data_IF_043351723551
#
_entry.id   IF_043351723551
#
_cell.length_a   1.000
_cell.length_b   1.000
_cell.length_c   1.000
_cell.angle_alpha   90.00
_cell.angle_beta   90.00
_cell.angle_gamma   90.00
#
_symmetry.space_group_name_H-M   'P 1'
#
loop_
_entity.id
_entity.type
_entity.pdbx_description
1 polymer ?
#
# COMPACT_ATOMS: atom_id res chain seq x y z
N UNK A 1 -0.75 10.48 47.32
CA UNK A 1 0.34 10.69 46.58
C UNK A 1 0.32 9.52 45.19
N UNK A 2 -0.12 10.39 44.44
CA UNK A 2 -0.11 10.07 42.59
C UNK A 2 1.41 9.70 42.01
N UNK A 3 1.69 8.55 41.59
CA UNK A 3 2.17 8.07 40.42
C UNK A 3 1.98 8.24 39.08
N UNK A 4 2.46 9.65 38.76
CA UNK A 4 2.33 9.55 36.95
C UNK A 4 2.60 8.40 36.16
N UNK A 5 1.47 7.77 35.76
CA UNK A 5 1.67 6.49 34.79
C UNK A 5 2.72 7.72 33.46
N UNK A 6 3.69 7.75 33.25
CA UNK A 6 4.72 8.09 32.12
C UNK A 6 3.96 7.83 30.66
N UNK A 7 3.48 8.51 29.87
CA UNK A 7 2.98 7.95 28.33
C UNK A 7 3.82 7.53 27.91
N UNK A 8 4.08 6.16 27.16
CA UNK A 8 5.20 5.77 26.65
C UNK A 8 5.24 6.90 25.00
N UNK A 9 6.23 7.34 25.31
CA UNK A 9 6.95 8.60 23.57
C UNK A 9 7.16 7.10 23.23
N UNK A 10 6.14 7.23 21.77
CA UNK A 10 6.77 6.67 20.91
C UNK A 10 8.15 6.49 20.25
N UNK A 11 9.10 5.94 20.77
CA UNK A 11 10.54 6.05 20.00
C UNK A 11 10.57 5.68 18.71
N UNK A 12 11.17 6.45 18.24
CA UNK A 12 12.00 5.81 16.61
C UNK A 12 12.51 4.71 16.59
N UNK A 13 12.36 3.79 17.15
CA UNK A 13 13.13 2.56 17.49
C UNK A 13 11.67 1.50 17.18
N UNK A 14 12.54 0.73 16.54
CA UNK A 14 11.33 -0.19 15.43
C UNK A 14 10.80 -1.61 16.34
N UNK A 15 9.85 -2.26 16.08
CA UNK A 15 9.83 -3.17 16.32
C UNK A 15 9.75 -4.50 15.38
N UNK A 16 11.21 -4.87 15.72
CA UNK A 16 11.23 -6.05 14.96
C UNK A 16 10.74 -7.53 14.41
N UNK A 17 9.41 -7.26 14.90
CA UNK A 17 8.30 -8.14 14.68
C UNK A 17 7.01 -7.38 13.86
N UNK A 18 7.30 -6.73 13.12
CA UNK A 18 6.48 -5.61 12.15
C UNK A 18 5.39 -6.54 11.39
N UNK A 19 4.11 -6.66 11.27
CA UNK A 19 3.04 -7.42 11.19
C UNK A 19 3.29 -7.57 9.12
N UNK A 20 3.74 -6.28 9.03
CA UNK A 20 4.83 -6.39 7.29
C UNK A 20 5.20 -7.49 6.92
N UNK A 21 6.31 -7.69 7.83
CA UNK A 21 7.72 -8.67 7.53
C UNK A 21 6.87 -9.88 7.90
N UNK A 22 5.55 -10.36 8.68
CA UNK A 22 4.93 -11.52 8.46
C UNK A 22 3.80 -12.01 7.27
N UNK A 23 3.29 -10.82 7.07
CA UNK A 23 2.47 -10.66 5.83
C UNK A 23 3.37 -11.19 4.48
N UNK A 24 4.32 -10.45 4.12
CA UNK A 24 5.40 -10.65 3.16
C UNK A 24 6.14 -12.51 3.26
N UNK A 25 6.43 -12.92 4.60
CA UNK A 25 6.95 -13.82 4.47
C UNK A 25 6.15 -15.03 4.60
N UNK A 26 4.50 -14.53 4.90
CA UNK A 26 3.78 -16.00 5.28
C UNK A 26 3.37 -16.38 4.07
N UNK A 27 3.04 -14.23 2.99
CA UNK A 27 2.34 -14.88 1.59
C UNK A 27 3.53 -15.38 0.69
N UNK A 28 4.85 -15.12 0.89
CA UNK A 28 5.69 -15.51 0.01
C UNK A 28 6.11 -16.97 0.16
N UNK A 29 5.69 -17.45 1.36
CA UNK A 29 6.06 -19.11 1.65
C UNK A 29 4.68 -19.58 0.79
N UNK A 30 3.47 -19.37 1.38
CA UNK A 30 2.16 -19.75 0.56
C UNK A 30 2.23 -19.46 -0.96
N UNK A 31 2.85 -18.56 -1.05
CA UNK A 31 2.97 -18.78 -2.67
C UNK A 31 4.04 -19.18 -3.59
N UNK A 32 5.23 -20.03 -2.81
CA UNK A 32 5.67 -20.41 -3.29
C UNK A 32 5.58 -22.44 -3.40
N UNK A 33 4.64 -22.23 -2.15
CA UNK A 33 4.33 -23.51 -1.93
C UNK A 33 2.76 -23.59 -2.82
N UNK A 34 2.24 -22.81 -3.25
CA UNK A 34 0.83 -23.07 -3.97
C UNK A 34 1.91 -23.64 -5.13
N UNK A 35 3.07 -22.87 -5.99
CA UNK A 35 3.85 -23.12 -7.11
C UNK A 35 3.79 -24.35 -7.00
N UNK A 36 5.01 -24.80 -6.16
CA UNK A 36 5.63 -26.22 -5.98
C UNK A 36 4.34 -27.42 -6.19
N UNK A 37 3.27 -26.74 -5.77
CA UNK A 37 2.16 -27.94 -5.66
C UNK A 37 1.49 -27.82 -7.08
N UNK A 38 1.46 -26.97 -8.12
CA UNK A 38 0.83 -27.10 -9.01
C UNK A 38 0.01 -26.22 -9.18
N UNK A 39 -0.98 -25.40 -7.99
CA UNK A 39 -1.86 -24.12 -8.07
C UNK A 39 -1.65 -23.36 -8.98
N UNK A 40 -0.47 -22.84 -8.87
CA UNK A 40 0.02 -21.84 -9.52
C UNK A 40 1.01 -21.80 -10.71
N UNK A 41 0.80 -21.39 -11.54
CA UNK A 41 2.03 -21.23 -12.35
C UNK A 41 2.98 -19.57 -12.04
N UNK A 42 4.30 -19.67 -12.36
CA UNK A 42 5.60 -19.23 -11.81
C UNK A 42 6.54 -19.69 -13.13
N UNK A 43 6.60 -18.29 -13.76
CA UNK A 43 7.67 -18.68 -14.91
C UNK A 43 8.94 -17.69 -15.16
N UNK A 44 10.15 -18.14 -13.78
CA UNK A 44 11.21 -17.12 -13.51
C UNK A 44 12.56 -17.53 -14.73
N UNK A 45 11.96 -17.46 -15.98
CA UNK A 45 12.88 -18.34 -16.65
C UNK A 45 14.16 -17.19 -17.50
N UNK A 46 14.03 -16.21 -17.03
CA UNK A 46 15.15 -15.03 -17.21
C UNK A 46 15.94 -14.62 -15.58
N UNK A 47 16.76 -14.68 -15.70
CA UNK A 47 18.12 -13.58 -14.06
C UNK A 47 17.87 -12.07 -14.56
N UNK A 48 18.15 -12.12 -16.03
CA UNK A 48 18.13 -11.01 -16.54
C UNK A 48 16.49 -10.15 -16.56
N UNK A 49 15.24 -10.29 -16.61
CA UNK A 49 14.59 -10.38 -16.13
C UNK A 49 14.24 -9.93 -14.68
N UNK A 50 14.53 -10.68 -14.14
CA UNK A 50 14.57 -10.79 -12.61
C UNK A 50 15.40 -9.96 -11.61
N UNK A 51 16.67 -9.56 -12.49
CA UNK A 51 17.63 -8.36 -11.79
C UNK A 51 16.79 -6.55 -12.91
N UNK A 52 16.27 -6.79 -13.72
CA UNK A 52 15.64 -5.14 -14.21
C UNK A 52 14.45 -5.19 -13.27
N UNK A 53 13.68 -6.24 -12.32
CA UNK A 53 12.35 -6.09 -11.95
C UNK A 53 12.64 -5.11 -10.15
N UNK A 54 14.17 -5.31 -10.27
CA UNK A 54 14.71 -4.74 -8.65
C UNK A 54 14.17 -3.65 -8.05
N UNK A 55 14.40 -2.37 -9.00
CA UNK A 55 14.02 -1.22 -8.65
C UNK A 55 12.34 -0.96 -8.18
N UNK A 56 11.46 -1.90 -9.03
CA UNK A 56 10.26 -2.14 -8.57
C UNK A 56 10.05 -3.11 -7.23
N UNK A 57 10.81 -3.68 -7.17
CA UNK A 57 10.73 -4.60 -5.66
C UNK A 57 10.81 -3.84 -4.52
N UNK A 58 11.81 -2.82 -4.87
CA UNK A 58 12.59 -1.84 -3.58
C UNK A 58 11.36 -0.87 -3.61
N UNK A 59 10.87 -0.06 -4.33
CA UNK A 59 9.30 0.43 -4.58
C UNK A 59 8.36 -0.39 -3.75
N UNK A 60 7.89 -1.25 -4.05
CA UNK A 60 7.48 -2.24 -3.04
C UNK A 60 8.00 -2.17 -1.86
N UNK A 61 8.73 -2.88 -1.53
CA UNK A 61 8.87 -2.77 0.11
C UNK A 61 8.89 -1.09 0.46
N UNK A 62 9.12 -0.10 0.04
CA UNK A 62 8.54 0.78 0.41
C UNK A 62 7.03 1.20 0.72
N UNK A 63 6.79 0.68 -0.76
CA UNK A 63 5.10 0.73 -0.01
C UNK A 63 4.44 -0.04 0.70
N UNK A 64 4.73 -1.35 1.21
CA UNK A 64 4.35 -1.87 1.87
C UNK A 64 4.67 -1.62 4.11
N UNK A 65 5.73 -0.72 3.86
CA UNK A 65 6.14 -0.61 4.45
C UNK A 65 6.28 0.86 5.31
N UNK A 66 6.21 1.99 4.42
CA UNK A 66 5.43 2.84 4.64
C UNK A 66 3.86 3.44 4.99
N UNK A 67 3.64 2.56 4.23
CA UNK A 67 1.80 2.12 3.75
C UNK A 67 1.38 1.33 5.59
N UNK A 68 1.90 0.65 5.65
CA UNK A 68 2.18 0.01 7.34
C UNK A 68 2.48 0.82 8.28
N UNK A 69 3.50 1.63 8.36
CA UNK A 69 3.90 3.00 9.12
C UNK A 69 2.66 4.08 9.64
N UNK A 70 2.06 4.44 7.86
CA UNK A 70 0.90 5.12 7.99
C UNK A 70 -0.48 4.56 8.87
N UNK A 71 -0.53 3.65 8.22
CA UNK A 71 -1.60 2.80 9.05
C UNK A 71 -1.75 3.09 10.57
N UNK A 72 -0.46 2.97 11.00
CA UNK A 72 -0.66 2.55 12.48
C UNK A 72 -0.55 3.90 13.26
N UNK A 73 -0.84 5.52 12.26
CA UNK A 73 -1.10 6.17 12.86
C UNK A 73 -1.86 7.40 12.37
N UNK A 74 -2.84 7.00 11.22
CA UNK A 74 -3.28 7.73 10.53
C UNK A 74 -5.08 6.89 10.56
N UNK A 75 -5.82 7.67 10.26
CA UNK A 75 -7.57 6.70 9.90
C UNK A 75 -7.65 6.30 8.61
N UNK A 76 -7.51 4.89 8.64
CA UNK A 76 -7.59 4.23 7.45
C UNK A 76 -8.41 5.48 6.13
N UNK A 77 -9.44 6.00 6.37
CA UNK A 77 -10.11 6.94 5.62
C UNK A 77 -9.06 8.45 5.25
N UNK A 78 -7.74 8.43 6.01
CA UNK A 78 -6.86 9.36 5.81
C UNK A 78 -6.13 8.94 4.57
N UNK A 79 -5.75 7.65 5.37
CA UNK A 79 -4.67 7.12 4.58
C UNK A 79 -5.00 7.19 3.04
N UNK A 80 -6.52 6.16 2.91
CA UNK A 80 -6.75 5.87 1.20
C UNK A 80 -6.77 7.43 0.61
N UNK A 81 -7.74 8.29 1.39
CA UNK A 81 -7.36 9.69 0.62
C UNK A 81 -5.71 10.01 0.08
N UNK A 82 -5.49 10.28 0.72
CA UNK A 82 -3.53 10.35 0.42
C UNK A 82 -2.85 9.35 -0.47
N UNK A 83 -3.11 8.18 -0.28
CA UNK A 83 -2.66 7.37 -1.26
C UNK A 83 -3.43 7.14 -2.34
N UNK A 84 -4.32 7.42 -2.19
CA UNK A 84 -5.23 7.93 -4.24
C UNK A 84 -4.39 9.54 -4.78
N UNK A 85 -4.16 9.93 -3.79
CA UNK A 85 -2.77 11.05 -5.04
C UNK A 85 -1.98 10.82 -5.11
N UNK A 86 -1.47 9.32 -4.96
CA UNK A 86 -0.21 8.62 -5.94
C UNK A 86 -0.60 8.70 -7.55
N UNK A 87 -1.53 9.03 -7.79
CA UNK A 87 -2.70 9.03 -9.50
C UNK A 87 -1.88 10.09 -10.08
N UNK A 88 -1.71 11.07 -9.40
CA UNK A 88 -0.90 12.69 -9.35
C UNK A 88 0.63 12.27 -10.47
N UNK A 89 1.06 11.26 -9.44
CA UNK A 89 2.50 11.05 -10.48
C UNK A 89 2.30 10.69 -11.37
N UNK A 90 1.33 9.52 -11.44
CA UNK A 90 0.98 8.31 -12.59
C UNK A 90 1.23 9.50 -14.12
N UNK A 91 -0.26 10.36 -13.84
CA UNK A 91 -0.57 11.19 -14.47
C UNK A 91 0.30 11.85 -15.04
N UNK A 92 0.58 12.92 -14.38
CA UNK A 92 1.59 14.10 -14.29
C UNK A 92 3.04 13.06 -15.37
N UNK A 93 3.69 11.95 -14.83
CA UNK A 93 4.68 11.51 -15.89
C UNK A 93 3.81 11.23 -17.29
N UNK A 94 2.95 10.86 -17.43
CA UNK A 94 1.95 10.16 -18.87
C UNK A 94 2.07 11.69 -19.26
N UNK A 95 1.52 12.49 -18.88
CA UNK A 95 1.17 14.33 -19.41
C UNK A 95 2.77 14.85 -20.17
N UNK A 96 3.66 15.08 -19.16
CA UNK A 96 4.64 15.50 -19.34
C UNK A 96 6.02 14.61 -19.82
N UNK A 97 6.05 13.47 -19.20
CA UNK A 97 7.26 12.64 -20.37
C UNK A 97 6.77 11.74 -21.61
N UNK A 98 5.30 11.25 -20.96
CA UNK A 98 5.31 10.37 -22.59
C UNK A 98 4.12 11.43 -23.18
N UNK A 99 3.98 12.67 -23.15
CA UNK A 99 3.30 13.39 -24.02
C UNK A 99 1.76 12.89 -24.72
N UNK A 100 1.61 11.78 -23.51
CA UNK A 100 0.08 11.67 -24.14
C UNK A 100 -1.49 12.42 -23.96
N UNK A 101 -2.15 12.44 -24.50
CA UNK A 101 -3.05 13.39 -24.63
C UNK A 101 -4.01 13.10 -23.38
N UNK A 102 -4.42 13.56 -22.19
CA UNK A 102 -5.34 13.53 -21.11
C UNK A 102 -5.91 14.19 -21.17
N UNK A 103 -7.46 13.76 -20.68
CA UNK A 103 -8.78 14.07 -20.85
C UNK A 103 -8.83 15.43 -19.79
N UNK A 104 -9.50 16.21 -20.39
CA UNK A 104 -9.76 17.42 -18.92
C UNK A 104 -10.71 16.44 -18.04
N UNK A 105 -11.40 15.55 -18.30
CA UNK A 105 -11.89 14.61 -17.39
C UNK A 105 -11.03 14.10 -16.08
N UNK A 106 -10.23 14.06 -16.51
CA UNK A 106 -8.83 12.93 -15.90
C UNK A 106 -8.05 14.15 -15.43
N UNK A 107 -7.64 15.22 -15.63
CA UNK A 107 -7.20 16.38 -15.24
C UNK A 107 -8.02 17.10 -13.60
N UNK A 108 -9.25 16.87 -13.94
CA UNK A 108 -9.98 17.43 -13.02
C UNK A 108 -9.89 16.53 -11.80
N UNK A 109 -10.36 15.16 -12.47
CA UNK A 109 -10.15 14.02 -10.67
C UNK A 109 -8.45 13.92 -10.25
N UNK A 110 -8.25 14.17 -10.80
CA UNK A 110 -6.11 14.14 -10.40
C UNK A 110 -5.93 15.61 -9.51
N UNK A 111 -6.62 16.98 -10.03
CA UNK A 111 -6.70 17.87 -9.19
C UNK A 111 -7.44 17.71 -7.64
N UNK A 112 -8.75 17.14 -7.53
CA UNK A 112 -9.44 16.89 -6.38
C UNK A 112 -8.91 16.47 -5.76
N UNK A 113 -8.16 14.89 -6.10
CA UNK A 113 -7.53 13.89 -5.44
C UNK A 113 -5.94 14.92 -4.76
N UNK A 114 -5.21 15.31 -5.90
CA UNK A 114 -4.88 16.36 -5.09
C UNK A 114 -4.84 17.33 -4.50
N UNK A 115 -5.96 17.95 -4.00
CA UNK A 115 -6.57 19.09 -3.38
C UNK A 115 -7.27 18.34 -2.09
N UNK A 116 -7.65 17.38 -2.03
CA UNK A 116 -7.91 16.51 -0.88
C UNK A 116 -6.56 15.99 0.10
N UNK A 117 -5.58 15.47 -1.05
CA UNK A 117 -4.54 15.03 -0.16
C UNK A 117 -4.04 16.22 0.43
N UNK A 118 -3.92 17.58 0.11
CA UNK A 118 -3.15 18.89 0.29
C UNK A 118 -3.85 19.39 1.41
N UNK A 119 -4.94 19.33 1.71
CA UNK A 119 -6.30 19.60 2.38
C UNK A 119 -6.43 19.06 4.00
N UNK A 120 -6.59 17.33 3.47
CA UNK A 120 -6.31 16.91 4.52
C UNK A 120 -5.43 17.33 6.06
N UNK A 121 -3.82 17.62 5.99
CA UNK A 121 -3.53 17.77 6.62
C UNK A 121 -3.62 18.95 7.55
N UNK A 122 -4.43 19.99 7.05
CA UNK A 122 -4.74 21.42 7.68
C UNK A 122 -6.18 21.09 7.91
N UNK A 123 -7.10 20.13 8.37
CA UNK A 123 -8.19 20.29 8.33
C UNK A 123 -8.69 19.04 9.28
N UNK A 124 -7.58 17.93 9.72
CA UNK A 124 -7.09 16.78 10.05
C UNK A 124 -7.20 16.90 11.54
N UNK A 125 -8.39 16.37 12.78
CA UNK A 125 -8.35 16.64 13.87
C UNK A 125 -7.26 15.82 14.94
N UNK A 126 -7.25 14.83 14.43
CA UNK A 126 -5.97 13.60 14.93
C UNK A 126 -4.84 14.01 14.01
N UNK A 127 -4.28 14.90 13.61
CA UNK A 127 -2.91 15.22 12.70
C UNK A 127 -2.04 14.73 13.35
N UNK A 128 -1.26 13.95 12.86
CA UNK A 128 -0.04 12.80 13.26
C UNK A 128 1.05 13.75 12.24
N UNK A 129 2.29 14.58 12.26
CA UNK A 129 2.93 14.73 11.12
C UNK A 129 3.94 13.60 10.77
N UNK A 130 4.32 12.81 11.35
CA UNK A 130 4.74 11.35 11.36
C UNK A 130 4.08 10.30 10.28
N UNK A 131 3.03 10.36 11.17
CA UNK A 131 1.98 9.66 9.68
C UNK A 131 1.69 9.76 8.69
N UNK A 132 1.54 11.44 8.51
CA UNK A 132 1.56 12.04 7.01
C UNK A 132 3.23 11.83 6.30
N UNK A 133 3.80 12.02 7.13
CA UNK A 133 5.42 11.86 6.27
C UNK A 133 5.75 10.32 6.03
N UNK A 134 4.74 9.45 6.71
CA UNK A 134 4.98 7.94 6.36
C UNK A 134 3.94 8.05 4.93
N UNK A 135 2.65 8.69 5.21
CA UNK A 135 1.85 8.35 3.77
C UNK A 135 2.11 9.26 2.91
N UNK A 136 2.87 10.39 2.73
CA UNK A 136 4.05 10.60 1.68
C UNK A 136 4.94 10.03 0.74
N UNK A 137 5.57 9.81 1.90
CA UNK A 137 6.60 7.93 1.53
C UNK A 137 5.64 7.03 0.65
N UNK A 138 4.71 6.69 0.85
CA UNK A 138 3.85 5.57 0.87
C UNK A 138 3.49 5.72 -0.52
N UNK A 139 2.90 7.27 -1.09
CA UNK A 139 2.66 7.98 -1.90
C UNK A 139 3.12 7.87 -3.03
N UNK A 140 4.78 8.27 -2.99
CA UNK A 140 5.60 8.36 -3.96
C UNK A 140 5.79 7.01 -4.45
N UNK A 141 5.85 6.46 -3.64
CA UNK A 141 6.32 4.61 -3.77
C UNK A 141 5.16 4.20 -4.67
N UNK A 142 4.10 4.71 -4.03
CA UNK A 142 3.28 4.01 -5.03
C UNK A 142 2.78 4.60 -6.45
N UNK A 143 3.08 5.63 -6.76
CA UNK A 143 3.32 6.51 -7.91
C UNK A 143 4.24 6.04 -8.50
N UNK A 144 6.11 5.87 -8.30
CA UNK A 144 7.12 5.34 -8.43
C UNK A 144 7.09 3.96 -9.21
N UNK A 145 6.19 3.04 -8.48
CA UNK A 145 6.03 1.42 -8.82
C UNK A 145 4.95 1.36 -9.92
N UNK A 146 3.74 2.67 -10.07
CA UNK A 146 3.14 2.68 -10.86
C UNK A 146 3.87 3.31 -12.65
N UNK A 147 4.54 4.00 -12.04
CA UNK A 147 4.97 4.65 -13.44
C UNK A 147 6.43 3.44 -13.79
N UNK A 148 7.13 2.80 -13.14
CA UNK A 148 7.93 1.92 -13.27
C UNK A 148 7.27 0.87 -13.84
N UNK A 149 6.18 0.17 -13.65
CA UNK A 149 5.25 -0.80 -14.08
C UNK A 149 4.82 -0.32 -15.66
N UNK A 150 4.51 0.66 -15.96
CA UNK A 150 4.12 1.30 -17.17
C UNK A 150 5.44 1.76 -17.88
N UNK A 151 6.71 1.88 -17.33
CA UNK A 151 7.87 1.33 -18.45
C UNK A 151 8.50 0.57 -18.78
N UNK A 152 8.37 -0.29 -17.88
CA UNK A 152 9.00 -1.69 -18.18
C UNK A 152 7.93 -2.42 -19.14
N UNK A 153 8.37 -3.28 -20.34
CA UNK A 153 8.07 -4.03 -21.54
C UNK A 153 7.24 -5.06 -20.72
N UNK A 154 5.43 -4.62 -20.92
CA UNK A 154 4.64 -5.66 -20.46
C UNK A 154 4.91 -7.34 -21.10
N UNK A 155 5.87 -7.83 -21.66
CA UNK A 155 6.14 -9.24 -22.18
C UNK A 155 6.70 -10.05 -21.65
N UNK A 156 7.33 -9.78 -20.44
CA UNK A 156 8.36 -11.09 -19.62
C UNK A 156 8.06 -11.65 -18.14
N UNK A 157 7.48 -10.43 -17.48
CA UNK A 157 6.93 -11.47 -16.13
C UNK A 157 5.01 -10.99 -15.90
N UNK A 158 4.69 -12.83 -15.22
CA UNK A 158 3.09 -12.64 -15.25
C UNK A 158 2.95 -11.64 -13.95
N UNK A 159 2.06 -11.22 -13.38
CA UNK A 159 1.72 -10.62 -12.32
C UNK A 159 1.79 -11.22 -11.16
N UNK A 160 1.65 -12.96 -11.25
CA UNK A 160 2.07 -13.49 -10.30
C UNK A 160 4.03 -13.73 -10.22
N UNK A 161 4.40 -13.78 -11.30
CA UNK A 161 5.83 -13.54 -11.32
C UNK A 161 6.42 -12.25 -10.64
N UNK A 162 5.87 -11.14 -11.01
CA UNK A 162 5.77 -9.58 -10.44
C UNK A 162 5.85 -9.89 -8.83
N UNK A 163 4.42 -10.25 -8.31
CA UNK A 163 4.36 -10.33 -7.06
C UNK A 163 5.51 -11.38 -6.24
N UNK A 164 5.84 -12.49 -6.69
CA UNK A 164 6.91 -13.35 -6.18
C UNK A 164 8.07 -13.30 -5.96
N UNK A 165 8.48 -12.17 -7.30
CA UNK A 165 9.89 -11.76 -7.25
C UNK A 165 10.30 -10.40 -6.08
N UNK A 166 8.88 -9.69 -5.98
CA UNK A 166 8.24 -9.04 -5.05
C UNK A 166 8.76 -9.53 -3.52
N UNK A 167 8.04 -10.62 -3.65
CA UNK A 167 7.98 -10.77 -2.09
C UNK A 167 9.19 -11.21 -1.34
N UNK A 168 9.83 -12.37 -2.37
CA UNK A 168 11.33 -12.86 -2.12
C UNK A 168 12.39 -11.69 -1.45
N UNK A 169 12.26 -10.20 -2.48
CA UNK A 169 12.75 -9.22 -2.03
C UNK A 169 12.58 -8.66 -1.27
N UNK A 170 11.37 -8.76 -0.43
CA UNK A 170 10.65 -8.56 0.38
C UNK A 170 11.40 -8.41 1.66
N UNK A 171 11.40 -9.92 2.17
CA UNK A 171 12.13 -10.51 2.84
C UNK A 171 13.50 -10.80 3.12
N UNK A 172 14.42 -10.49 1.87
CA UNK A 172 15.39 -10.00 2.02
C UNK A 172 15.91 -8.79 2.06
N UNK A 173 14.98 -7.92 1.55
CA UNK A 173 15.86 -6.37 1.86
C UNK A 173 14.81 -6.36 3.57
N UNK A 174 14.09 -6.48 3.51
CA UNK A 174 13.50 -6.45 5.23
C UNK A 174 14.06 -6.64 6.10
N UNK A 175 14.67 -7.90 6.11
CA UNK A 175 15.71 -8.64 7.10
C UNK A 175 17.00 -8.01 6.60
N UNK A 176 17.20 -7.57 5.75
CA UNK A 176 18.95 -6.95 5.88
C UNK A 176 18.47 -5.29 6.20
N UNK A 177 17.60 -4.76 6.35
CA UNK A 177 17.50 -3.93 7.13
C UNK A 177 16.94 -3.37 8.21
N UNK A 178 17.18 -5.01 9.13
CA UNK A 178 16.58 -5.38 10.06
C UNK A 178 18.55 -5.10 11.41
N UNK A 179 19.41 -5.39 10.47
CA UNK A 179 20.57 -5.43 10.66
C UNK A 179 20.99 -4.29 11.15
N UNK A 180 21.56 -3.77 10.63
CA UNK A 180 22.05 -1.83 10.99
C UNK A 180 21.14 -1.28 11.76
N UNK A 181 19.98 -1.89 12.11
CA UNK A 181 18.66 -1.00 12.54
C UNK A 181 18.66 -1.23 14.74
N UNK A 182 19.77 -2.75 14.60
CA UNK A 182 19.99 -3.27 15.91
C UNK A 182 18.68 -4.16 16.29
N UNK A 183 17.62 -4.68 15.64
CA UNK A 183 16.21 -4.82 15.94
C UNK A 183 16.12 -6.42 15.83
N UNK A 184 17.05 -6.68 15.64
CA UNK A 184 17.77 -8.24 16.01
C UNK A 184 17.34 -8.50 17.79
N UNK A 185 18.20 -7.68 18.06
CA UNK A 185 18.19 -8.26 19.57
C UNK A 185 17.65 -7.30 20.44
N UNK A 186 16.59 -6.00 19.75
CA UNK A 186 15.49 -5.66 20.72
C UNK A 186 14.05 -6.12 19.99
N UNK A 187 13.89 -7.46 19.34
CA UNK A 187 12.45 -8.07 19.30
C UNK A 187 12.41 -9.13 20.29
N UNK A 188 13.61 -9.40 20.86
CA UNK A 188 13.39 -10.64 22.01
C UNK A 188 13.07 -9.71 23.07
N UNK A 189 12.80 -8.13 23.48
CA UNK A 189 12.59 -7.20 24.46
C UNK A 189 11.46 -6.80 24.42
N UNK A 190 10.39 -7.00 22.85
CA UNK A 190 9.20 -7.21 22.22
C UNK A 190 8.28 -7.82 23.31
N UNK A 191 7.25 -6.86 24.42
CA UNK A 191 6.75 -7.69 25.55
C UNK A 191 5.62 -9.17 24.76
N UNK A 192 4.81 -8.64 23.50
CA UNK A 192 3.71 -9.05 22.75
C UNK A 192 4.71 -10.47 22.43
N UNK A 193 6.12 -10.24 21.65
CA UNK A 193 6.65 -11.36 21.09
C UNK A 193 6.07 -12.81 21.38
N UNK A 194 6.28 -13.19 22.94
CA UNK A 194 6.15 -14.43 23.23
C UNK A 194 4.35 -15.05 23.42
N UNK A 195 3.19 -14.09 22.70
CA UNK A 195 2.05 -13.99 23.10
C UNK A 195 1.70 -14.98 21.82
N UNK A 196 1.02 -15.88 22.10
CA UNK A 196 0.36 -16.89 20.83
C UNK A 196 -0.66 -15.87 20.09
N UNK A 197 -1.49 -15.01 20.66
CA UNK A 197 -2.60 -13.96 20.25
C UNK A 197 -1.76 -13.45 19.09
N UNK A 198 -0.61 -12.94 19.25
CA UNK A 198 0.14 -12.07 18.49
C UNK A 198 0.44 -12.53 17.00
N UNK A 199 1.70 -13.81 17.29
CA UNK A 199 2.05 -14.59 16.38
C UNK A 199 0.41 -15.30 15.41
N UNK A 200 -0.65 -15.60 16.08
CA UNK A 200 -1.80 -15.95 15.39
C UNK A 200 -3.04 -14.80 14.38
N UNK A 201 -2.43 -13.83 14.84
CA UNK A 201 -2.95 -12.21 14.32
C UNK A 201 -2.16 -11.78 12.58
N UNK A 202 -0.74 -11.99 13.16
CA UNK A 202 0.12 -12.08 12.11
C UNK A 202 0.17 -12.92 11.01
N UNK A 203 -0.04 -14.79 11.36
CA UNK A 203 -0.90 -15.37 10.83
C UNK A 203 -1.71 -15.08 10.00
N UNK A 204 -2.82 -15.13 10.71
CA UNK A 204 -3.95 -14.59 10.07
C UNK A 204 -3.82 -13.67 9.00
N UNK A 205 -3.38 -12.11 9.45
CA UNK A 205 -2.87 -11.46 8.49
C UNK A 205 -2.25 -11.69 7.12
N UNK A 206 -0.98 -12.59 7.27
CA UNK A 206 -0.09 -13.02 6.28
C UNK A 206 -0.95 -14.06 5.12
N UNK A 207 -2.55 -14.67 5.82
CA UNK A 207 -3.13 -15.44 5.05
C UNK A 207 -4.33 -14.96 4.29
N UNK A 208 -4.98 -13.87 5.17
CA UNK A 208 -5.97 -12.98 4.47
C UNK A 208 -4.99 -12.01 2.93
N UNK A 209 -3.66 -11.75 3.41
CA UNK A 209 -3.04 -11.00 2.06
C UNK A 209 -2.86 -11.99 1.53
N UNK A 210 -2.40 -13.29 1.59
CA UNK A 210 -2.32 -14.18 0.43
C UNK A 210 -3.49 -14.50 -0.81
N UNK A 211 -4.44 -14.74 0.14
CA UNK A 211 -5.95 -14.84 -0.67
C UNK A 211 -6.55 -13.61 -1.01
N UNK A 212 -6.11 -12.12 -0.73
CA UNK A 212 -6.73 -11.18 -1.44
C UNK A 212 -5.68 -10.71 -2.61
N UNK A 213 -4.36 -11.12 -2.36
CA UNK A 213 -3.29 -11.08 -3.78
C UNK A 213 -4.21 -12.13 -4.91
N UNK A 214 -4.23 -13.36 -4.54
CA UNK A 214 -4.58 -14.18 -5.38
C UNK A 214 -6.04 -13.94 -6.06
N UNK A 215 -6.53 -13.40 -5.52
CA UNK A 215 -8.10 -12.70 -6.10
C UNK A 215 -8.24 -11.42 -6.78
N UNK A 216 -7.09 -10.64 -6.17
CA UNK A 216 -6.49 -9.32 -7.12
C UNK A 216 -5.85 -9.72 -8.13
N UNK A 217 -5.22 -10.63 -8.31
CA UNK A 217 -4.02 -10.96 -10.06
C UNK A 217 -5.52 -11.30 -10.26
N UNK A 218 -6.20 -13.09 -10.36
CA UNK A 218 -7.56 -13.20 -10.90
C UNK A 218 -8.33 -12.20 -11.25
N UNK A 219 -9.29 -11.33 -10.39
CA UNK A 219 -9.77 -10.28 -10.65
C UNK A 219 -8.93 -9.42 -11.87
N UNK A 220 -7.90 -8.85 -11.76
CA UNK A 220 -7.55 -7.64 -12.91
C UNK A 220 -7.35 -8.85 -14.32
N UNK A 221 -6.98 -10.12 -13.80
CA UNK A 221 -7.34 -11.38 -15.43
C UNK A 221 -8.08 -11.41 -16.20
N UNK A 222 -9.79 -11.25 -15.48
CA UNK A 222 -11.07 -11.70 -16.01
C UNK A 222 -11.60 -10.06 -16.04
N UNK A 223 -10.73 -9.53 -15.94
CA UNK A 223 -12.03 -8.12 -16.36
C UNK A 223 -10.92 -6.57 -16.48
N UNK A 224 -12.08 -6.11 -17.43
CA UNK A 224 -11.10 -4.94 -18.33
C UNK A 224 -10.36 -3.65 -17.17
N UNK A 225 -9.91 -2.89 -17.48
CA UNK A 225 -9.05 -1.90 -16.37
C UNK A 225 -10.01 -1.50 -15.74
N UNK A 226 -11.16 -0.18 -16.67
CA UNK A 226 -11.87 0.22 -15.74
C UNK A 226 -12.99 -0.24 -14.93
N UNK A 227 -12.85 -1.96 -15.32
CA UNK A 227 -14.55 -2.72 -14.58
C UNK A 227 -13.19 -2.94 -13.18
N UNK A 228 -12.00 -3.44 -13.10
CA UNK A 228 -10.62 -3.64 -12.18
C UNK A 228 -10.80 -2.24 -11.06
N UNK A 229 -10.58 -1.11 -11.68
CA UNK A 229 -10.95 0.27 -11.00
C UNK A 229 -12.12 0.17 -10.24
N UNK A 230 -13.01 0.18 -10.70
CA UNK A 230 -14.05 0.01 -10.63
C UNK A 230 -14.32 -0.65 -9.05
N UNK A 231 -13.75 -1.49 -9.20
CA UNK A 231 -14.10 -2.60 -7.83
C UNK A 231 -12.96 -2.34 -7.04
N UNK A 232 -11.87 -1.51 -7.40
CA UNK A 232 -10.81 -1.47 -6.61
C UNK A 232 -11.52 -0.21 -5.65
N UNK A 233 -12.30 0.66 -6.17
CA UNK A 233 -12.90 1.93 -6.11
C UNK A 233 -13.59 1.27 -5.05
N UNK A 234 -14.47 0.29 -5.19
CA UNK A 234 -15.61 0.14 -4.57
C UNK A 234 -15.16 -0.73 -2.87
N UNK A 235 -14.24 -1.29 -3.39
CA UNK A 235 -13.44 -1.93 -2.14
C UNK A 235 -12.95 -0.46 -1.12
N UNK A 236 -12.46 0.17 -1.64
CA UNK A 236 -12.11 1.09 -0.72
C UNK A 236 -12.95 2.37 0.06
N UNK A 237 -14.19 2.16 -0.45
CA UNK A 237 -15.39 3.12 -0.59
C UNK A 237 -15.66 1.90 1.01
N UNK A 238 -16.19 0.75 1.25
CA UNK A 238 -16.77 -0.12 1.65
C UNK A 238 -15.54 -0.04 2.52
N UNK A 239 -14.49 -0.11 2.94
CA UNK A 239 -12.86 -0.06 3.96
C UNK A 239 -13.22 1.37 4.44
N UNK A 240 -13.36 2.55 3.87
CA UNK A 240 -13.39 3.83 4.59
C UNK A 240 -14.48 3.96 5.24
N UNK A 241 -15.89 3.58 4.70
CA UNK A 241 -16.93 3.67 5.71
C UNK A 241 -17.37 2.62 6.75
N UNK A 242 -16.57 1.44 6.68
CA UNK A 242 -16.48 0.32 7.88
C UNK A 242 -15.58 0.46 9.43
N UNK A 243 -14.45 1.26 8.36
CA UNK A 243 -13.35 1.31 9.65
C UNK A 243 -13.49 2.31 10.45
N UNK A 244 -14.47 3.45 10.69
CA UNK A 244 -14.72 3.91 11.92
C UNK A 244 -15.77 3.11 12.91
N UNK A 245 -16.06 2.23 12.51
CA UNK A 245 -17.02 1.23 13.30
C UNK A 245 -16.09 0.05 13.96
N UNK A 246 -14.75 -0.23 13.93
CA UNK A 246 -13.41 -0.55 14.25
C UNK A 246 -12.81 -0.20 14.92
N UNK A 247 -12.49 1.46 14.64
CA UNK A 247 -11.09 2.01 14.38
C UNK A 247 -11.60 3.74 15.20
N UNK A 248 -11.05 4.18 16.30
CA UNK A 248 -11.48 5.34 16.76
C UNK A 248 -11.18 6.64 15.57
N UNK A 249 -12.15 6.74 15.08
CA UNK A 249 -11.70 8.68 14.09
C UNK A 249 -12.80 9.26 14.78
N UNK A 250 -12.06 10.55 14.83
CA UNK A 250 -12.81 11.81 15.11
C UNK A 250 -12.58 12.63 13.89
N UNK A 251 -13.72 13.46 13.45
CA UNK A 251 -13.47 14.05 12.22
C UNK A 251 -14.44 15.38 12.19
N UNK A 252 -14.00 16.34 11.95
CA UNK A 252 -14.72 17.67 11.87
C UNK A 252 -15.56 17.59 10.60
N UNK A 253 -16.05 18.40 10.04
CA UNK A 253 -16.67 18.89 8.73
C UNK A 253 -15.64 19.25 7.66
N UNK A 254 -14.98 19.67 7.81
CA UNK A 254 -13.57 19.92 6.84
C UNK A 254 -12.97 18.54 6.85
N UNK A 255 -12.93 17.65 7.49
CA UNK A 255 -11.96 16.51 7.29
C UNK A 255 -13.09 15.72 6.73
N UNK A 256 -13.95 15.68 6.57
CA UNK A 256 -15.21 14.30 5.91
C UNK A 256 -15.32 15.65 4.63
N UNK A 257 -15.26 16.81 4.40
CA UNK A 257 -15.39 17.56 3.04
C UNK A 257 -14.30 17.04 2.15
N UNK A 258 -12.82 16.76 3.06
CA UNK A 258 -11.78 16.71 1.94
C UNK A 258 -11.71 14.96 1.67
N UNK A 259 -12.56 14.38 2.66
CA UNK A 259 -12.11 12.69 2.23
C UNK A 259 -13.70 13.11 1.13
N UNK A 260 -14.72 13.30 1.06
CA UNK A 260 -15.93 13.10 -0.15
C UNK A 260 -14.87 14.07 -1.45
N UNK A 261 -14.11 15.05 -1.35
CA UNK A 261 -13.70 15.35 -2.56
C UNK A 261 -12.78 14.79 -3.09
N UNK A 262 -12.25 14.10 -1.80
CA UNK A 262 -10.98 12.75 -2.65
C UNK A 262 -11.98 11.71 -3.09
N UNK A 263 -12.55 11.31 -2.96
CA UNK A 263 -13.79 9.82 -2.93
C UNK A 263 -14.36 10.52 -4.42
N UNK A 264 -15.31 11.47 -4.78
CA UNK A 264 -15.24 12.47 -5.88
C UNK A 264 -14.03 12.18 -7.06
N UNK A 265 -13.17 12.86 -6.52
CA UNK A 265 -11.76 12.81 -7.53
C UNK A 265 -11.53 11.34 -8.13
N UNK A 266 -12.08 10.35 -6.96
CA UNK A 266 -11.04 8.90 -7.33
C UNK A 266 -12.55 8.31 -7.74
N UNK A 267 -13.61 8.73 -7.93
CA UNK A 267 -14.67 8.11 -8.55
C UNK A 267 -14.78 8.67 -9.94
N UNK A 268 -14.34 9.70 -10.54
CA UNK A 268 -14.35 10.79 -11.61
C UNK A 268 -13.50 9.83 -12.41
N UNK A 269 -12.03 9.81 -11.81
CA UNK A 269 -11.12 8.91 -12.51
C UNK A 269 -11.07 7.32 -13.12
N UNK A 270 -12.45 6.49 -12.11
CA UNK A 270 -12.82 5.49 -12.52
C UNK A 270 -13.60 5.78 -14.20
N UNK A 271 -14.23 7.08 -13.64
CA UNK A 271 -15.41 7.02 -15.21
C UNK A 271 -14.55 7.10 -16.20
N UNK A 272 -13.40 7.94 -15.69
CA UNK A 272 -13.01 8.46 -17.11
C UNK A 272 -11.77 6.76 -17.49
N UNK A 273 -11.48 6.09 -16.79
CA UNK A 273 -11.15 4.40 -17.09
C UNK A 273 -11.85 3.94 -17.87
N UNK A 274 -13.03 3.95 -17.15
CA UNK A 274 -14.41 3.36 -18.21
C UNK A 274 -14.69 3.79 -19.34
N UNK A 275 -14.41 4.46 -19.78
CA UNK A 275 -15.16 5.47 -21.00
C UNK A 275 -14.14 5.80 -21.52
N UNK A 276 -12.44 5.46 -21.09
CA UNK A 276 -11.29 5.95 -22.34
C UNK A 276 -11.49 6.86 -22.62
N UNK A 277 -11.95 8.14 -22.37
CA UNK A 277 -12.03 9.75 -22.07
C UNK A 277 -10.93 9.96 -21.01
#
# INVERSE_FOLDING_TARGET
RGRRAASPSASSTWPPASPTRWQTLVGGLLLHISWKLGWVEINLCSRSEILSWLPASVLFVGIIYAGSRALSRLPIPVFLTVHNAAEVITCGFQKFVQKEQTSHLKVCSVLFLLAAAVCLPLCDTQFDPNGYLWALIHLICVGAYKVFHKLWKPGSLSDLDQQYINYVFSVVLLASASHPAGDLFSALDFPFLYFYRFHSSCCASGLLGFFLMLHTVKLKSSTTSGQYAAWSFLAKVITASLSPFFFVMTANVLTISCLVIGGVGEALLVYTERTGT
#
